data_IF_228620281058
#
_entry.id   IF_228620281058
#
_cell.length_a   1.000
_cell.length_b   1.000
_cell.length_c   1.000
_cell.angle_alpha   90.00
_cell.angle_beta   90.00
_cell.angle_gamma   90.00
#
_symmetry.space_group_name_H-M   'P 1'
#
loop_
_entity.id
_entity.type
_entity.pdbx_description
1 polymer ?
#
# COMPACT_ATOMS: atom_id res chain seq x y z
N UNK A 1 -39.71 25.27 17.43
CA UNK A 1 -38.83 26.16 16.55
C UNK A 1 -37.69 26.23 17.57
N UNK A 2 -36.60 25.04 18.23
CA UNK A 2 -35.57 25.79 19.31
C UNK A 2 -34.17 25.79 18.39
N UNK A 3 -34.03 26.98 18.07
CA UNK A 3 -32.35 27.73 17.91
C UNK A 3 -31.27 26.79 18.84
N UNK A 4 -30.47 26.05 17.68
CA UNK A 4 -29.38 25.54 18.18
C UNK A 4 -28.54 26.95 18.58
N UNK A 5 -28.31 27.22 19.72
CA UNK A 5 -27.44 28.13 20.38
C UNK A 5 -25.77 27.68 19.86
N UNK A 6 -25.24 27.60 18.46
CA UNK A 6 -23.76 27.26 18.55
C UNK A 6 -22.78 28.30 19.54
N UNK A 7 -22.75 26.93 20.55
CA UNK A 7 -21.34 27.54 21.41
C UNK A 7 -20.17 27.68 20.90
N UNK A 8 -19.60 28.59 20.81
CA UNK A 8 -18.25 29.24 20.22
C UNK A 8 -17.18 27.92 20.81
N UNK A 9 -16.71 27.53 19.41
CA UNK A 9 -15.77 26.36 19.72
C UNK A 9 -14.55 27.24 20.07
N UNK A 10 -14.18 27.11 21.44
CA UNK A 10 -12.62 27.54 21.62
C UNK A 10 -11.80 27.14 20.97
N UNK A 11 -10.69 27.93 20.28
CA UNK A 11 -8.97 28.09 20.02
C UNK A 11 -8.44 26.43 19.92
N UNK A 12 -9.08 25.42 19.67
CA UNK A 12 -9.12 24.17 19.13
C UNK A 12 -7.97 24.23 17.83
N UNK A 13 -6.55 24.15 18.04
CA UNK A 13 -6.20 24.17 16.49
C UNK A 13 -6.94 23.55 15.35
N UNK A 14 -6.94 23.96 14.47
CA UNK A 14 -7.90 23.46 13.25
C UNK A 14 -7.08 21.58 12.86
N UNK A 15 -8.26 21.08 13.14
CA UNK A 15 -8.39 19.62 12.98
C UNK A 15 -7.43 19.46 12.27
N UNK A 16 -5.64 19.28 11.87
CA UNK A 16 -4.74 18.77 10.79
C UNK A 16 -4.90 17.29 10.96
N UNK A 17 -5.77 17.09 9.66
CA UNK A 17 -5.95 15.92 9.25
C UNK A 17 -4.31 15.74 8.32
N UNK A 18 -3.58 14.47 9.12
CA UNK A 18 -2.79 14.28 9.51
C UNK A 18 -3.06 13.23 8.03
N UNK A 19 -2.51 13.44 7.08
CA UNK A 19 -2.61 12.70 5.18
C UNK A 19 -2.28 11.31 5.38
N UNK A 20 -2.04 10.66 6.35
CA UNK A 20 -1.54 9.19 6.37
C UNK A 20 -2.73 8.33 7.09
N UNK A 21 -3.70 8.86 7.48
CA UNK A 21 -4.80 7.83 7.89
C UNK A 21 -4.47 7.01 9.56
N UNK A 22 -3.47 7.96 10.17
CA UNK A 22 -2.89 7.50 11.27
C UNK A 22 -3.14 6.38 11.68
N UNK A 23 -2.30 5.30 11.06
CA UNK A 23 -1.08 4.49 10.88
C UNK A 23 0.72 4.36 10.81
N UNK A 24 0.99 5.54 10.01
CA UNK A 24 2.36 5.70 9.50
C UNK A 24 2.66 6.79 9.71
N UNK A 25 3.43 7.42 10.74
CA UNK A 25 3.85 8.55 10.62
C UNK A 25 5.01 8.45 9.63
N UNK A 26 6.07 10.24 9.24
CA UNK A 26 6.55 10.07 8.47
C UNK A 26 8.00 9.52 9.00
N UNK A 27 8.83 9.64 8.75
CA UNK A 27 10.41 8.88 9.05
C UNK A 27 10.73 10.52 9.58
N UNK A 28 11.99 10.07 9.79
CA UNK A 28 13.12 11.16 10.70
C UNK A 28 14.31 10.80 9.48
N UNK A 29 14.28 9.91 9.39
CA UNK A 29 15.49 9.11 8.11
C UNK A 29 15.51 9.44 6.81
N UNK A 30 14.39 9.97 6.10
CA UNK A 30 14.20 10.64 4.87
C UNK A 30 15.44 10.54 4.48
N UNK A 31 16.18 10.27 2.90
CA UNK A 31 16.60 10.19 2.15
C UNK A 31 16.57 11.61 1.03
N UNK A 32 17.66 12.44 0.77
CA UNK A 32 17.27 13.64 -0.30
C UNK A 32 16.99 13.47 -1.15
N UNK A 33 16.25 14.18 -2.22
CA UNK A 33 15.45 14.41 -3.55
C UNK A 33 17.10 13.47 -4.31
N UNK A 34 17.14 12.61 -4.81
CA UNK A 34 17.81 12.43 -5.92
C UNK A 34 18.18 13.57 -7.29
N UNK A 35 19.95 13.69 -6.55
CA UNK A 35 20.53 15.07 -7.75
C UNK A 35 21.66 14.43 -8.65
N UNK A 36 21.36 14.52 -9.97
CA UNK A 36 22.47 14.39 -11.03
C UNK A 36 21.63 13.29 -11.40
N UNK A 37 22.82 12.38 -12.03
CA UNK A 37 22.08 10.89 -12.93
C UNK A 37 22.78 9.68 -12.01
N UNK A 38 21.87 8.73 -11.90
CA UNK A 38 22.33 7.55 -11.49
C UNK A 38 21.86 6.29 -12.29
N UNK A 39 22.79 5.35 -12.37
CA UNK A 39 22.89 3.97 -13.40
C UNK A 39 22.07 3.02 -12.81
N UNK A 40 21.08 2.10 -12.81
CA UNK A 40 20.43 0.69 -12.89
C UNK A 40 20.40 -0.07 -14.29
N UNK A 41 19.51 -1.52 -13.40
CA UNK A 41 19.69 -2.34 -14.41
C UNK A 41 17.82 -1.95 -14.46
N UNK A 42 17.43 -1.46 -13.44
CA UNK A 42 15.87 -1.51 -13.33
C UNK A 42 15.62 0.02 -12.49
N UNK A 43 14.82 0.55 -12.86
CA UNK A 43 14.01 1.67 -12.05
C UNK A 43 13.09 1.69 -11.39
N UNK A 44 12.45 1.59 -10.43
CA UNK A 44 11.13 0.92 -9.84
C UNK A 44 10.64 2.48 -8.99
N UNK A 45 9.22 3.10 -9.84
CA UNK A 45 9.10 4.26 -9.40
C UNK A 45 7.63 3.52 -8.47
N UNK A 46 7.88 4.50 -7.56
CA UNK A 46 6.63 4.65 -6.55
C UNK A 46 7.22 3.11 -5.06
N UNK A 47 7.28 3.38 -4.02
CA UNK A 47 7.59 2.34 -3.05
C UNK A 47 6.56 1.90 -2.09
N UNK A 48 5.67 1.97 -3.06
CA UNK A 48 4.15 1.14 -2.11
C UNK A 48 4.37 -0.78 -2.11
N UNK A 49 3.97 -1.69 -1.91
CA UNK A 49 3.56 -2.81 -1.93
C UNK A 49 4.36 -3.38 -3.15
N UNK A 50 3.73 -2.91 -4.22
CA UNK A 50 4.06 -3.65 -5.41
C UNK A 50 5.53 -3.17 -6.17
N UNK A 51 5.82 -2.06 -5.36
CA UNK A 51 7.33 -1.22 -6.45
C UNK A 51 8.60 -2.45 -5.27
N UNK A 52 7.97 -2.53 -3.93
CA UNK A 52 8.67 -2.79 -3.02
C UNK A 52 8.98 -4.13 -3.03
N UNK A 53 8.11 -5.19 -3.27
CA UNK A 53 8.57 -6.41 -3.78
C UNK A 53 9.12 -6.55 -4.92
N UNK A 54 8.47 -5.63 -5.84
CA UNK A 54 9.13 -6.07 -7.35
C UNK A 54 10.90 -5.46 -7.01
N UNK A 55 10.91 -4.59 -6.51
CA UNK A 55 12.57 -4.00 -6.39
C UNK A 55 13.33 -5.51 -5.56
N UNK A 56 12.64 -6.00 -4.33
CA UNK A 56 13.21 -6.68 -3.85
C UNK A 56 13.63 -8.12 -4.21
N UNK A 57 12.78 -8.42 -5.24
CA UNK A 57 12.97 -9.85 -5.96
C UNK A 57 13.99 -9.74 -6.94
N UNK A 58 13.84 -8.32 -7.97
CA UNK A 58 15.40 -8.06 -8.66
C UNK A 58 16.03 -7.90 -8.17
N UNK A 59 16.53 -7.28 -6.97
CA UNK A 59 17.43 -7.30 -6.24
C UNK A 59 18.17 -8.67 -5.67
N UNK A 60 17.41 -9.67 -5.58
CA UNK A 60 17.42 -10.91 -5.06
C UNK A 60 18.08 -12.02 -6.09
N UNK A 61 17.90 -11.50 -7.54
CA UNK A 61 18.02 -12.16 -8.63
C UNK A 61 19.89 -11.40 -9.57
N UNK A 62 19.89 -10.08 -8.34
CA UNK A 62 20.99 -9.72 -8.99
C UNK A 62 21.05 -8.57 -9.45
N UNK A 63 20.39 -7.73 -9.48
CA UNK A 63 19.91 -6.71 -10.43
C UNK A 63 20.40 -5.70 -9.88
N UNK A 64 21.04 -4.59 -10.14
CA UNK A 64 21.35 -3.16 -9.58
C UNK A 64 19.88 -2.29 -9.75
N UNK A 65 19.21 -2.16 -8.30
CA UNK A 65 17.94 -1.54 -8.77
C UNK A 65 17.95 0.00 -8.13
N UNK A 66 17.21 0.88 -8.60
CA UNK A 66 16.78 2.21 -7.75
C UNK A 66 15.18 2.20 -7.58
N UNK A 67 15.21 2.44 -6.32
CA UNK A 67 13.85 3.22 -6.21
C UNK A 67 13.21 4.40 -6.19
N UNK A 68 12.37 4.68 -7.12
CA UNK A 68 11.93 6.36 -6.85
C UNK A 68 10.87 6.45 -5.91
N UNK A 69 10.86 7.32 -4.90
CA UNK A 69 9.49 7.62 -4.02
C UNK A 69 9.35 9.20 -3.74
N UNK A 70 8.34 9.72 -4.46
CA UNK A 70 7.55 10.83 -4.42
C UNK A 70 7.72 11.21 -2.67
N UNK A 71 7.23 10.65 -1.97
CA UNK A 71 7.56 11.08 -0.70
C UNK A 71 8.35 10.18 0.81
N UNK A 72 7.94 9.17 0.69
CA UNK A 72 8.43 7.66 1.46
C UNK A 72 7.88 6.83 1.76
N UNK A 73 8.09 5.56 1.43
CA UNK A 73 7.81 4.47 1.41
C UNK A 73 6.80 3.84 2.29
N UNK A 74 5.63 3.69 1.36
CA UNK A 74 4.28 3.18 2.32
C UNK A 74 3.31 4.85 2.37
N UNK A 75 3.72 5.79 2.04
CA UNK A 75 2.72 6.86 1.70
C UNK A 75 1.95 6.72 1.48
N UNK A 76 1.85 6.20 0.04
CA UNK A 76 0.29 5.98 -0.69
C UNK A 76 -0.76 5.17 0.02
N UNK A 77 -1.35 4.12 -1.02
CA UNK A 77 -2.16 3.51 -0.14
C UNK A 77 -1.57 2.00 0.24
N UNK A 78 -0.56 2.24 0.01
CA UNK A 78 -0.06 0.79 1.16
C UNK A 78 0.58 1.35 2.69
N UNK A 79 0.33 2.42 2.88
CA UNK A 79 0.29 2.62 3.88
C UNK A 79 -0.72 2.84 4.52
N UNK A 80 -2.13 3.16 4.14
CA UNK A 80 -3.17 3.62 4.63
C UNK A 80 -4.41 2.57 4.62
N UNK A 81 -4.21 1.35 4.12
CA UNK A 81 -4.74 0.43 4.20
C UNK A 81 -5.04 -0.54 5.68
N UNK A 82 -6.17 -1.34 5.80
CA UNK A 82 -6.76 -1.96 7.53
C UNK A 82 -5.42 -2.77 7.86
N UNK A 83 -4.39 -3.22 7.02
CA UNK A 83 -3.34 -4.04 7.35
C UNK A 83 -3.49 -5.52 7.48
N UNK A 84 -4.99 -5.82 6.76
CA UNK A 84 -5.51 -7.16 6.89
C UNK A 84 -4.51 -7.98 5.68
N UNK A 85 -4.20 -9.09 5.89
CA UNK A 85 -3.49 -10.32 5.13
C UNK A 85 -4.85 -11.21 5.08
N UNK A 86 -5.25 -11.41 3.87
CA UNK A 86 -6.63 -12.45 3.52
C UNK A 86 -6.51 -13.40 2.63
N UNK A 87 -6.04 -15.00 2.91
CA UNK A 87 -6.02 -15.62 1.51
C UNK A 87 -7.42 -15.88 0.69
N UNK A 88 -8.48 -14.53 0.74
CA UNK A 88 -9.54 -14.37 -0.16
C UNK A 88 -9.68 -13.24 -0.90
N UNK A 89 -10.76 -13.06 -1.88
CA UNK A 89 -10.93 -11.92 -2.62
C UNK A 89 -11.77 -11.33 -2.51
N UNK A 90 -12.82 -11.73 -1.15
CA UNK A 90 -13.95 -10.79 -0.59
C UNK A 90 -15.29 -11.49 -1.23
N UNK A 91 -14.94 -12.73 -1.69
CA UNK A 91 -16.36 -12.85 -2.65
C UNK A 91 -16.41 -14.39 -2.02
N UNK A 92 -17.36 -14.56 -1.46
CA UNK A 92 -17.88 -15.88 -1.56
C UNK A 92 -17.73 -17.14 -2.25
N UNK A 93 -17.12 -18.41 -1.69
CA UNK A 93 -16.59 -19.16 -2.66
C UNK A 93 -17.91 -19.84 -3.94
N UNK A 94 -19.16 -20.11 -3.45
CA UNK A 94 -19.92 -20.41 -3.99
C UNK A 94 -20.19 -19.35 -5.38
N UNK A 95 -20.20 -18.34 -5.26
CA UNK A 95 -20.63 -17.12 -5.99
C UNK A 95 -19.84 -17.13 -7.18
N UNK A 96 -18.52 -17.05 -6.96
CA UNK A 96 -17.17 -17.06 -7.48
C UNK A 96 -17.05 -18.47 -8.11
N UNK A 97 -17.28 -19.83 -7.93
CA UNK A 97 -17.21 -20.89 -9.01
C UNK A 97 -18.33 -20.44 -9.83
N UNK A 98 -19.47 -20.09 -9.29
CA UNK A 98 -20.66 -20.00 -10.54
C UNK A 98 -20.72 -18.92 -11.51
N UNK A 99 -19.88 -18.07 -11.31
CA UNK A 99 -19.20 -16.62 -12.62
C UNK A 99 -17.83 -17.27 -12.90
N UNK A 100 -17.17 -18.02 -13.00
CA UNK A 100 -15.58 -18.46 -13.46
C UNK A 100 -15.54 -20.00 -13.67
N UNK A 101 -16.43 -20.60 -13.20
CA UNK A 101 -16.31 -22.39 -13.27
C UNK A 101 -15.06 -22.71 -11.86
N UNK A 102 -15.09 -24.13 -12.06
CA UNK A 102 -14.60 -24.68 -10.43
C UNK A 102 -13.35 -24.79 -10.89
N UNK A 103 -12.67 -25.22 -12.23
CA UNK A 103 -11.15 -25.07 -12.07
C UNK A 103 -10.82 -23.50 -12.29
N UNK A 104 -11.46 -22.44 -12.80
CA UNK A 104 -10.50 -21.50 -12.79
C UNK A 104 -10.65 -21.11 -11.56
N UNK A 105 -11.92 -20.95 -10.71
CA UNK A 105 -11.88 -20.52 -9.14
C UNK A 105 -10.65 -22.12 -8.38
N UNK A 106 -10.40 -22.64 -8.28
CA UNK A 106 -9.15 -23.30 -7.93
C UNK A 106 -7.76 -22.81 -8.31
N UNK A 107 -7.29 -22.40 -9.43
CA UNK A 107 -6.34 -21.56 -9.60
C UNK A 107 -6.55 -20.80 -9.25
N UNK A 108 -7.45 -20.09 -8.59
CA UNK A 108 -7.58 -18.33 -8.10
C UNK A 108 -7.04 -18.60 -6.60
N UNK A 109 -7.42 -19.58 -5.91
CA UNK A 109 -7.85 -20.05 -4.40
C UNK A 109 -6.31 -20.37 -4.19
N UNK A 110 -5.62 -21.14 -4.79
CA UNK A 110 -3.87 -21.67 -5.06
C UNK A 110 -3.12 -20.48 -5.41
N UNK A 111 -3.49 -19.69 -6.13
CA UNK A 111 -2.40 -18.12 -6.12
C UNK A 111 -3.09 -17.28 -5.30
N UNK A 112 -3.81 -17.18 -4.13
CA UNK A 112 -4.27 -16.39 -3.11
C UNK A 112 -3.46 -16.73 -2.08
N UNK A 113 -3.17 -18.43 -1.99
CA UNK A 113 -2.74 -19.00 -1.28
C UNK A 113 -1.21 -19.23 -1.09
N UNK A 114 -0.52 -19.13 -2.08
CA UNK A 114 1.00 -18.88 -2.56
C UNK A 114 1.16 -17.06 -1.89
N UNK A 115 0.23 -16.39 -2.36
CA UNK A 115 0.37 -14.80 -2.30
C UNK A 115 0.57 -14.67 -0.59
N UNK A 116 -0.17 -15.20 0.12
CA UNK A 116 -0.26 -15.15 1.48
C UNK A 116 1.57 -15.68 2.32
N UNK A 117 1.31 -17.04 1.53
CA UNK A 117 2.92 -17.42 1.91
C UNK A 117 3.73 -16.39 2.10
N UNK A 118 4.41 -16.12 0.45
CA UNK A 118 5.30 -15.14 0.37
C UNK A 118 5.32 -13.62 1.24
N UNK A 119 3.85 -13.48 1.99
CA UNK A 119 4.31 -12.32 2.77
C UNK A 119 5.22 -12.80 4.25
#
# INVERSE_FOLDING_TARGET
MNAFNGAARNNAEPMRFRSLGGWVEQPDDLQPALKGHEHADVVVVGAGFAGLSTALELRARGANVIVLEQQFAGFGASGRNAGYLLGSMGIECEVFVKRVGLEQARKFVGFYDEAVTYV
#
